data_IF_845460977435
#
_entry.id   IF_845460977435
#
_cell.length_a   1.000
_cell.length_b   1.000
_cell.length_c   1.000
_cell.angle_alpha   90.00
_cell.angle_beta   90.00
_cell.angle_gamma   90.00
#
_symmetry.space_group_name_H-M   'P 1'
#
loop_
_entity.id
_entity.type
_entity.pdbx_description
1 polymer ?
#
# COMPACT_ATOMS: atom_id res chain seq x y z
N UNK A 1 -12.65 -20.82 -4.99
CA UNK A 1 -11.73 -19.98 -4.81
C UNK A 1 -10.27 -20.57 -4.44
N UNK A 2 -9.68 -20.48 -3.39
CA UNK A 2 -8.84 -20.97 -2.50
C UNK A 2 -8.13 -21.99 -3.14
N UNK A 3 -8.99 -23.17 -3.44
CA UNK A 3 -8.44 -23.89 -4.48
C UNK A 3 -7.63 -24.20 -5.50
N UNK A 4 -8.01 -23.19 -6.51
CA UNK A 4 -7.79 -22.84 -7.60
C UNK A 4 -6.38 -21.99 -7.87
N UNK A 5 -6.19 -21.13 -6.36
CA UNK A 5 -5.22 -20.50 -5.75
C UNK A 5 -3.89 -21.47 -5.72
N UNK A 6 -4.32 -22.62 -5.00
CA UNK A 6 -3.61 -23.42 -4.77
C UNK A 6 -2.84 -24.03 -6.04
N UNK A 7 -3.71 -24.72 -6.61
CA UNK A 7 -3.54 -25.20 -7.69
C UNK A 7 -2.47 -24.84 -8.76
N UNK A 8 -2.82 -23.45 -8.85
CA UNK A 8 -1.80 -22.20 -9.63
C UNK A 8 -0.69 -22.33 -9.35
N UNK A 9 -0.20 -21.94 -7.52
CA UNK A 9 0.84 -22.06 -7.23
C UNK A 9 1.66 -23.31 -7.20
N UNK A 10 1.21 -24.49 -7.44
CA UNK A 10 1.85 -25.71 -7.18
C UNK A 10 1.94 -25.85 -8.68
N UNK A 11 1.15 -25.37 -9.88
CA UNK A 11 1.57 -25.80 -11.14
C UNK A 11 3.16 -24.79 -11.62
N UNK A 12 3.44 -23.30 -10.83
CA UNK A 12 3.75 -22.17 -10.92
C UNK A 12 5.11 -22.87 -9.93
N UNK A 13 5.18 -24.23 -9.34
CA UNK A 13 6.30 -24.85 -7.84
C UNK A 13 6.43 -23.31 -6.93
N UNK A 14 5.66 -22.37 -6.53
CA UNK A 14 5.57 -21.23 -5.46
C UNK A 14 4.72 -21.69 -4.22
N UNK A 15 4.32 -23.34 -3.98
CA UNK A 15 3.36 -23.77 -2.90
C UNK A 15 3.84 -23.16 -1.61
N UNK A 16 5.33 -23.29 -0.95
CA UNK A 16 5.75 -22.43 -0.16
C UNK A 16 5.69 -21.30 0.66
N UNK A 17 5.23 -20.58 -0.53
CA UNK A 17 5.17 -19.02 -0.75
C UNK A 17 3.96 -18.41 -0.88
N UNK A 18 3.24 -19.20 -0.95
CA UNK A 18 1.45 -18.51 -1.53
C UNK A 18 0.63 -19.12 -0.21
N UNK A 19 0.34 -18.47 0.79
CA UNK A 19 -0.32 -18.42 1.51
C UNK A 19 -1.76 -16.77 1.33
N UNK A 20 -2.93 -17.14 2.01
CA UNK A 20 -4.16 -16.38 1.76
C UNK A 20 -3.55 -14.68 2.14
N UNK A 21 -2.27 -14.36 3.43
CA UNK A 21 -1.62 -13.26 4.03
C UNK A 21 -1.01 -12.88 2.85
N UNK A 22 -0.21 -13.53 2.55
CA UNK A 22 0.79 -13.50 1.57
C UNK A 22 0.54 -12.86 0.43
N UNK A 23 -0.88 -12.87 -0.13
CA UNK A 23 -1.15 -12.90 -1.69
C UNK A 23 -1.86 -11.13 -1.59
N UNK A 24 -2.35 -11.13 -0.26
CA UNK A 24 -2.91 -9.74 0.58
C UNK A 24 -1.83 -8.87 0.17
N UNK A 25 -0.68 -9.40 1.19
CA UNK A 25 0.62 -8.28 1.25
C UNK A 25 1.00 -7.73 -0.13
N UNK A 26 1.55 -8.75 -0.87
CA UNK A 26 1.98 -8.41 -2.37
C UNK A 26 0.29 -7.91 -3.52
N UNK A 27 -0.52 -8.17 -3.31
CA UNK A 27 -1.19 -7.15 -3.95
C UNK A 27 -1.79 -5.82 -3.34
N UNK A 28 -1.51 -5.37 -2.06
CA UNK A 28 -1.51 -4.04 -1.37
C UNK A 28 0.06 -3.46 -1.71
N UNK A 29 1.08 -3.96 -1.42
CA UNK A 29 2.30 -3.26 -1.85
C UNK A 29 2.32 -3.20 -3.11
N UNK A 30 1.89 -3.67 -4.36
CA UNK A 30 1.96 -3.75 -6.11
C UNK A 30 1.27 -2.32 -6.21
N UNK A 31 0.22 -2.19 -5.48
CA UNK A 31 -0.85 -1.10 -5.59
C UNK A 31 0.10 -0.11 -5.23
N UNK A 32 0.31 -0.01 -4.13
CA UNK A 32 1.29 1.23 -3.09
C UNK A 32 2.50 1.80 -3.98
N UNK A 33 3.40 1.02 -4.92
CA UNK A 33 4.05 0.74 -5.64
C UNK A 33 3.83 1.81 -6.90
N UNK A 34 2.25 1.34 -7.14
CA UNK A 34 2.05 1.89 -8.57
C UNK A 34 1.15 3.35 -8.10
N UNK A 35 1.42 3.78 -7.10
CA UNK A 35 1.11 5.30 -6.70
C UNK A 35 -0.30 5.00 -6.33
N UNK A 36 -1.53 3.87 -5.93
CA UNK A 36 -2.51 3.83 -5.37
C UNK A 36 -2.60 4.53 -4.13
N UNK A 37 -3.02 5.15 -3.54
CA UNK A 37 -3.23 6.05 -2.55
C UNK A 37 -3.91 4.73 -1.13
N UNK A 38 -3.49 4.47 0.04
CA UNK A 38 -3.67 3.58 1.28
C UNK A 38 -5.43 3.55 1.24
N UNK A 39 -6.01 4.93 0.81
CA UNK A 39 -7.30 4.08 0.65
C UNK A 39 -8.38 3.58 -0.35
N UNK A 40 -7.31 4.01 -1.61
CA UNK A 40 -7.84 3.29 -2.59
C UNK A 40 -7.41 1.51 -2.31
N UNK A 41 -6.41 1.19 -1.88
CA UNK A 41 -5.84 -0.51 -1.74
C UNK A 41 -7.04 -1.00 -0.27
N UNK A 42 -7.33 0.18 0.70
CA UNK A 42 -8.01 -0.17 1.87
C UNK A 42 -9.74 -0.68 0.87
N UNK A 43 -10.14 -0.05 0.30
CA UNK A 43 -11.45 -0.51 -0.37
C UNK A 43 -11.34 -1.36 -1.65
N UNK A 44 -10.37 -1.72 -2.06
CA UNK A 44 -9.67 -2.55 -2.39
C UNK A 44 -9.95 -4.02 -1.95
N UNK A 45 -8.94 -4.00 -0.70
CA UNK A 45 -9.26 -5.33 -0.09
C UNK A 45 -10.21 -5.41 0.99
N UNK A 46 -11.61 -4.57 0.98
CA UNK A 46 -12.38 -4.60 1.82
C UNK A 46 -12.08 -4.20 3.04
N UNK A 47 -13.94 -4.12 3.87
CA UNK A 47 -14.01 -3.33 5.42
C UNK A 47 -13.54 -5.00 5.79
N UNK A 48 -13.28 -5.97 5.49
CA UNK A 48 -13.13 -6.99 6.68
C UNK A 48 -11.99 -7.48 7.36
N UNK A 49 -10.76 -6.70 7.11
CA UNK A 49 -9.62 -6.81 7.43
C UNK A 49 -9.08 -5.35 8.03
N UNK A 50 -9.27 -4.71 8.92
CA UNK A 50 -8.19 -3.50 9.72
C UNK A 50 -7.55 -4.82 10.71
N UNK A 51 -6.71 -5.27 10.10
CA UNK A 51 -5.49 -6.46 10.70
C UNK A 51 -4.65 -6.50 9.79
N UNK A 52 -3.44 -5.20 9.91
CA UNK A 52 -1.73 -5.06 9.11
C UNK A 52 -1.83 -4.05 9.92
N UNK A 53 -2.54 -3.51 10.75
CA UNK A 53 -2.16 -1.85 11.16
C UNK A 53 -1.42 -1.07 11.22
N UNK A 54 -0.02 -1.67 11.36
CA UNK A 54 0.78 -1.67 11.43
C UNK A 54 2.05 -0.93 10.40
N UNK A 55 2.00 -1.96 9.39
CA UNK A 55 2.68 -1.38 8.15
C UNK A 55 2.39 -0.34 7.36
N UNK A 56 0.85 0.08 7.43
CA UNK A 56 0.53 1.26 6.27
C UNK A 56 1.51 2.87 6.91
N UNK A 57 1.56 2.76 8.18
CA UNK A 57 2.58 4.30 8.82
C UNK A 57 3.41 4.86 8.37
N UNK A 58 4.27 3.73 7.76
CA UNK A 58 5.38 4.53 7.15
C UNK A 58 5.42 4.58 6.15
N UNK A 59 4.60 4.16 5.08
CA UNK A 59 4.71 4.49 4.14
C UNK A 59 3.85 5.62 3.82
N UNK A 60 2.81 6.34 4.57
CA UNK A 60 1.99 7.31 4.38
C UNK A 60 2.50 8.93 4.98
N UNK A 61 4.02 8.06 5.55
CA UNK A 61 4.28 9.65 5.72
C UNK A 61 5.00 10.82 5.08
N UNK A 62 5.39 9.42 3.76
CA UNK A 62 6.43 10.38 2.59
C UNK A 62 4.91 10.89 1.38
N UNK A 63 3.71 10.08 1.52
CA UNK A 63 2.42 10.78 0.61
C UNK A 63 2.32 11.02 1.19
N UNK A 64 1.53 11.51 2.69
CA UNK A 64 0.77 12.57 3.13
C UNK A 64 1.66 13.91 2.70
N UNK A 65 3.20 14.13 3.23
CA UNK A 65 4.07 15.21 2.92
C UNK A 65 3.84 15.43 1.22
N UNK A 66 3.98 14.58 0.17
CA UNK A 66 3.79 15.24 -0.80
C UNK A 66 2.47 15.82 -0.96
N UNK A 67 0.76 14.93 -0.98
CA UNK A 67 0.13 15.67 -1.26
C UNK A 67 -0.15 16.87 -0.44
N UNK A 68 0.07 16.95 0.89
CA UNK A 68 0.60 18.38 1.78
C UNK A 68 1.12 19.31 0.91
N UNK A 69 2.18 19.16 0.36
CA UNK A 69 3.29 20.32 -0.32
C UNK A 69 2.35 20.73 -1.89
N UNK A 70 1.80 19.50 -2.42
CA UNK A 70 1.13 19.64 -3.83
C UNK A 70 -0.35 20.64 -3.64
N UNK A 71 -0.80 20.40 -2.66
CA UNK A 71 -2.65 20.77 -2.47
C UNK A 71 -2.61 21.94 -1.33
N UNK A 72 -1.72 22.17 -0.39
CA UNK A 72 -1.84 23.07 1.05
C UNK A 72 -1.21 24.20 1.12
N UNK A 73 -1.99 25.71 0.50
CA UNK A 73 -2.12 26.82 0.32
C UNK A 73 -0.58 27.28 1.03
N UNK A 74 -0.35 26.93 1.98
CA UNK A 74 1.06 27.41 3.07
C UNK A 74 1.75 26.63 2.67
N UNK A 75 2.09 25.32 2.07
CA UNK A 75 3.07 24.12 1.73
C UNK A 75 4.12 25.37 0.84
N UNK A 76 4.23 26.05 0.46
CA UNK A 76 4.78 27.12 -0.41
C UNK A 76 5.85 27.86 0.54
N UNK A 77 5.24 27.91 1.31
CA UNK A 77 6.25 28.89 2.56
C UNK A 77 7.13 28.59 3.33
N UNK A 78 7.40 26.88 2.63
CA UNK A 78 8.37 25.89 3.99
C UNK A 78 9.99 26.22 3.17
N UNK A 79 9.74 26.21 2.04
CA UNK A 79 11.12 26.38 0.84
C UNK A 79 11.72 27.68 1.44
N UNK A 80 11.07 28.24 1.67
CA UNK A 80 12.22 29.51 1.18
C UNK A 80 12.40 30.39 2.53
N UNK A 81 11.98 29.44 3.88
CA UNK A 81 13.18 29.61 5.10
C UNK A 81 14.41 28.93 5.07
N UNK A 82 14.31 27.86 4.34
CA UNK A 82 15.18 26.78 4.37
C UNK A 82 16.70 27.30 3.56
N UNK A 83 16.39 28.36 2.26
CA UNK A 83 17.68 28.76 1.82
C UNK A 83 18.11 30.06 1.93
N UNK A 84 17.81 30.32 3.36
CA UNK A 84 18.59 31.79 4.49
C UNK A 84 19.02 31.23 5.43
#
# INVERSE_FOLDING_TARGET
AWTAIRRAAQAAQLEDKVSPHTMRHSFATHLLEGGASVREVQELLGHASVSTTQIYTAVTAAALREVFTVSHPRARGTDEIAQR
#
